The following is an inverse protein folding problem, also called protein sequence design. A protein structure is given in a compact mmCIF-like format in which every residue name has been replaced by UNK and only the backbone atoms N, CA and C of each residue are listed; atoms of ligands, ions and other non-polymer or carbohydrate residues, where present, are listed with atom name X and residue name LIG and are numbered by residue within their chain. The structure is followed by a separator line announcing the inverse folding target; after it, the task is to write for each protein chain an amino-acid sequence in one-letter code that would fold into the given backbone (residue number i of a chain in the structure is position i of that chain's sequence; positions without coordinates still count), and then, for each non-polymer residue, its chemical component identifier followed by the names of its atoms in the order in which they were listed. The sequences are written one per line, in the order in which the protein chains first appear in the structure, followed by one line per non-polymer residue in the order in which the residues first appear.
data_IF_209956651678
#
_entry.id   IF_209956651678
#
_cell.length_a   1.000
_cell.length_b   1.000
_cell.length_c   1.000
_cell.angle_alpha   90.00
_cell.angle_beta   90.00
_cell.angle_gamma   90.00
#
_symmetry.space_group_name_H-M   'P 1'
#
loop_
_entity.id
_entity.type
_entity.pdbx_description
1 polymer ?
#
# COMPACT_ATOMS: atom_id res chain seq x y z
N UNK A 1 2.61 12.58 2.48
CA UNK A 1 2.92 13.72 1.80
C UNK A 1 2.94 13.21 -0.03
N UNK A 2 2.40 13.30 -0.97
CA UNK A 2 1.84 12.71 -2.20
C UNK A 2 2.58 13.86 -2.97
N UNK A 3 3.46 13.50 -3.56
CA UNK A 3 4.20 14.63 -4.94
C UNK A 3 3.95 14.28 -6.08
N UNK A 4 3.04 15.05 -6.66
CA UNK A 4 2.32 14.74 -8.22
C UNK A 4 3.67 15.80 -8.87
N UNK A 5 4.24 15.24 -10.19
CA UNK A 5 4.72 15.96 -11.33
C UNK A 5 3.37 16.87 -12.19
N UNK A 6 3.60 18.02 -12.74
CA UNK A 6 2.49 18.17 -13.57
C UNK A 6 3.25 18.50 -14.97
N UNK A 7 2.24 18.10 -16.21
CA UNK A 7 2.97 18.50 -17.03
C UNK A 7 4.07 19.71 -17.39
N UNK A 8 4.20 20.62 -16.79
CA UNK A 8 5.57 21.53 -16.87
C UNK A 8 6.45 20.89 -16.12
N UNK A 9 6.26 20.38 -15.03
CA UNK A 9 7.33 19.79 -14.46
C UNK A 9 7.61 20.63 -13.04
N UNK A 10 6.59 21.17 -12.74
CA UNK A 10 6.61 21.52 -11.24
C UNK A 10 5.99 20.37 -10.02
N UNK A 11 6.65 20.50 -9.18
CA UNK A 11 5.98 19.69 -7.89
C UNK A 11 5.21 20.15 -7.03
N UNK A 12 3.66 19.80 -7.36
CA UNK A 12 2.51 19.55 -6.53
C UNK A 12 2.85 18.65 -5.08
N UNK A 13 2.57 19.12 -4.06
CA UNK A 13 2.42 17.98 -2.59
C UNK A 13 1.53 18.66 -1.72
N UNK A 14 1.06 17.21 -1.43
CA UNK A 14 -0.18 18.13 -0.78
C UNK A 14 -0.32 17.06 0.70
N UNK A 15 0.00 17.24 1.99
CA UNK A 15 -0.10 16.59 3.14
C UNK A 15 -1.77 15.66 3.02
N UNK A 16 -1.57 14.77 2.92
CA UNK A 16 -2.74 13.68 3.11
C UNK A 16 -2.66 12.82 4.49
N UNK A 17 -3.90 13.09 5.16
CA UNK A 17 -4.19 12.25 6.37
C UNK A 17 -4.85 11.34 6.09
N UNK A 18 -4.65 10.03 6.55
CA UNK A 18 -5.00 8.57 6.08
C UNK A 18 -6.28 8.45 7.05
N UNK A 19 -7.40 7.85 7.01
CA UNK A 19 -7.91 7.14 7.78
C UNK A 19 -7.61 5.81 8.26
N UNK A 20 -7.58 5.71 9.51
CA UNK A 20 -7.16 4.20 9.85
C UNK A 20 -8.13 3.04 9.09
N UNK A 21 -8.06 2.46 8.59
CA UNK A 21 -8.66 0.70 7.69
C UNK A 21 -8.14 -0.37 8.92
N UNK A 22 -7.48 -1.64 8.60
CA UNK A 22 -7.05 -2.53 8.96
C UNK A 22 -5.48 -2.83 8.50
N UNK A 23 -5.42 -3.95 9.63
CA UNK A 23 -3.68 -4.60 9.43
C UNK A 23 -3.62 -6.31 8.82
N UNK A 24 -3.19 -5.98 7.65
CA UNK A 24 -2.87 -7.23 7.23
C UNK A 24 -1.36 -7.85 7.88
N UNK A 25 -1.59 -9.18 8.61
CA UNK A 25 -0.36 -9.97 9.08
C UNK A 25 0.11 -10.78 8.54
N UNK A 26 1.47 -11.37 8.19
CA UNK A 26 2.17 -12.09 7.71
C UNK A 26 3.01 -12.55 8.63
N UNK A 27 3.42 -13.83 8.63
CA UNK A 27 3.85 -14.47 10.15
C UNK A 27 5.51 -14.48 9.14
N UNK A 28 5.36 -14.88 8.16
CA UNK A 28 6.98 -14.96 7.96
C UNK A 28 6.89 -14.54 6.20
N UNK A 29 8.03 -13.64 6.06
CA UNK A 29 8.09 -13.11 5.02
C UNK A 29 9.90 -12.91 4.70
N UNK A 30 9.91 -13.33 3.86
CA UNK A 30 11.70 -12.95 3.23
C UNK A 30 11.86 -11.43 2.40
N UNK A 31 12.22 -10.80 3.43
CA UNK A 31 12.34 -9.44 3.31
C UNK A 31 13.94 -8.89 2.83
N UNK A 32 14.41 -9.31 1.65
CA UNK A 32 15.29 -8.73 0.86
C UNK A 32 15.98 -6.57 1.49
N UNK A 33 15.70 -6.74 2.39
CA UNK A 33 15.83 -5.40 3.05
C UNK A 33 17.46 -5.49 3.88
N UNK A 34 18.28 -4.46 3.33
CA UNK A 34 19.21 -3.98 4.45
C UNK A 34 18.98 -3.96 5.88
N UNK A 35 17.36 -3.88 6.31
CA UNK A 35 16.77 -3.38 7.39
C UNK A 35 17.17 -4.58 8.32
N UNK A 36 16.99 -5.52 7.70
CA UNK A 36 17.11 -7.18 8.09
C UNK A 36 18.65 -8.04 8.69
N UNK A 37 19.44 -7.52 9.12
CA UNK A 37 20.55 -8.14 8.80
C UNK A 37 20.63 -9.52 8.85
N UNK A 38 19.65 -10.01 9.92
CA UNK A 38 19.18 -11.67 9.91
C UNK A 38 18.43 -12.19 8.88
N UNK A 39 18.52 -13.20 8.40
CA UNK A 39 17.89 -14.02 7.18
C UNK A 39 17.05 -14.74 7.58
N UNK A 40 16.14 -14.04 8.85
CA UNK A 40 15.14 -15.37 9.33
C UNK A 40 14.08 -14.53 9.00
N UNK A 41 12.64 -15.17 8.96
CA UNK A 41 11.68 -15.13 8.24
C UNK A 41 11.21 -14.01 9.37
N UNK A 42 11.06 -12.99 9.18
CA UNK A 42 10.32 -11.75 10.28
C UNK A 42 8.65 -11.51 9.75
N UNK A 43 7.90 -11.25 10.53
CA UNK A 43 6.87 -10.85 10.79
C UNK A 43 6.52 -9.42 9.71
N UNK A 44 5.55 -9.78 9.03
CA UNK A 44 5.60 -8.06 8.32
C UNK A 44 3.53 -7.72 8.36
N UNK A 45 3.84 -6.36 9.36
CA UNK A 45 2.67 -5.84 9.23
C UNK A 45 2.30 -4.71 7.85
N UNK A 46 1.44 -4.78 7.26
CA UNK A 46 0.65 -3.83 6.19
C UNK A 46 -0.46 -3.14 7.02
N UNK A 47 -0.47 -1.84 7.29
CA UNK A 47 -1.33 -0.60 7.55
C UNK A 47 -1.92 -0.75 6.37
N UNK A 48 -3.26 -0.50 5.64
CA UNK A 48 -4.44 -0.55 5.15
C UNK A 48 -4.80 0.45 5.52
N UNK A 49 -4.93 1.62 4.85
CA UNK A 49 -5.72 3.09 5.20
C UNK A 49 -5.94 3.29 4.28
N UNK A 50 -7.77 4.22 4.23
CA UNK A 50 -8.28 5.18 2.81
C UNK A 50 -7.91 6.54 3.12
N UNK A 51 -8.23 7.28 1.85
CA UNK A 51 -8.15 8.91 2.18
C UNK A 51 -9.10 9.18 0.98
N UNK A 52 -10.04 10.45 1.17
CA UNK A 52 -11.14 10.86 0.44
C UNK A 52 -10.16 11.80 -0.38
N UNK A 53 -9.29 12.42 0.15
CA UNK A 53 -8.51 13.70 -0.80
C UNK A 53 -8.11 13.24 -2.01
N UNK A 54 -8.38 12.11 -2.22
CA UNK A 54 -7.85 11.68 -3.54
C UNK A 54 -8.92 11.17 -4.64
N UNK A 55 -8.60 11.48 -6.38
CA UNK A 55 -9.53 11.46 -7.17
C UNK A 55 -9.74 9.67 -7.22
N UNK A 56 -11.29 9.80 -7.51
CA UNK A 56 -11.64 7.80 -7.32
C UNK A 56 -11.13 7.48 -8.75
N UNK A 57 -10.96 6.22 -8.39
CA UNK A 57 -10.34 5.84 -9.62
C UNK A 57 -11.36 6.08 -11.39
N UNK A 58 -10.74 5.77 -12.52
CA UNK A 58 -11.47 6.66 -13.50
C UNK A 58 -13.04 5.57 -14.04
N UNK A 59 -12.62 4.10 -13.58
CA UNK A 59 -13.76 3.48 -14.31
C UNK A 59 -14.60 3.17 -12.70
N UNK A 60 -15.62 2.84 -13.25
CA UNK A 60 -16.78 2.73 -12.04
C UNK A 60 -17.11 1.58 -12.44
N UNK A 61 -16.57 0.35 -12.26
CA UNK A 61 -16.50 -1.15 -12.22
C UNK A 61 -17.36 -1.93 -11.28
N UNK A 62 -18.17 -2.83 -11.27
CA UNK A 62 -18.77 -3.68 -11.03
C UNK A 62 -18.10 -4.76 -10.02
N UNK A 63 -18.05 -5.65 -9.59
CA UNK A 63 -17.67 -6.67 -8.76
C UNK A 63 -17.61 -7.61 -10.06
N UNK A 64 -18.16 -7.96 -10.46
CA UNK A 64 -18.54 -9.08 -11.33
C UNK A 64 -17.59 -8.87 -13.04
N UNK A 65 -17.45 -7.55 -13.34
CA UNK A 65 -16.47 -7.13 -14.45
C UNK A 65 -15.00 -6.46 -14.22
N UNK A 66 -14.79 -6.60 -12.56
CA UNK A 66 -13.47 -6.84 -12.23
C UNK A 66 -13.20 -8.08 -12.27
N UNK A 67 -13.90 -9.50 -11.75
CA UNK A 67 -13.24 -10.15 -11.77
C UNK A 67 -13.29 -10.48 -12.90
N UNK A 68 -14.03 -10.63 -14.43
CA UNK A 68 -13.60 -11.11 -15.65
C UNK A 68 -12.22 -10.15 -15.93
N UNK A 69 -12.12 -9.04 -15.35
CA UNK A 69 -10.64 -8.52 -16.03
C UNK A 69 -9.23 -9.30 -15.30
N UNK A 70 -9.54 -9.84 -14.04
CA UNK A 70 -8.62 -10.72 -13.04
C UNK A 70 -8.46 -12.12 -13.59
N UNK A 71 -9.40 -12.70 -14.24
CA UNK A 71 -9.54 -14.17 -14.93
C UNK A 71 -9.12 -13.93 -16.17
N UNK A 72 -8.57 -12.55 -16.92
CA UNK A 72 -8.59 -12.57 -18.66
C UNK A 72 -6.90 -12.53 -18.49
N UNK A 73 -6.88 -13.29 -20.01
CA UNK A 73 -4.81 -12.79 -20.30
C UNK A 73 -4.17 -11.44 -19.81
N UNK A 74 -5.10 -10.38 -19.48
CA UNK A 74 -4.75 -9.32 -19.36
C UNK A 74 -4.96 -8.61 -18.37
N UNK A 75 -4.75 -9.28 -16.70
CA UNK A 75 -5.43 -8.55 -15.47
C UNK A 75 -4.81 -7.31 -15.60
N UNK A 76 -3.47 -6.91 -16.07
CA UNK A 76 -3.19 -5.50 -15.61
C UNK A 76 -3.94 -4.30 -16.01
N UNK A 77 -5.06 -4.44 -16.90
CA UNK A 77 -6.25 -3.76 -17.01
C UNK A 77 -6.52 -3.23 -15.89
N UNK A 78 -6.95 -3.76 -14.92
CA UNK A 78 -7.50 -3.13 -13.63
C UNK A 78 -6.69 -2.68 -12.61
N UNK A 79 -6.40 -1.54 -12.32
CA UNK A 79 -5.13 -0.81 -11.40
C UNK A 79 -5.58 0.11 -10.05
N UNK A 80 -5.55 -0.58 -8.80
CA UNK A 80 -5.99 0.27 -7.58
C UNK A 80 -4.85 1.51 -7.80
N UNK A 81 -5.01 2.11 -7.60
CA UNK A 81 -3.76 3.61 -7.26
C UNK A 81 -3.52 3.04 -5.75
N UNK A 82 -2.56 3.15 -5.37
CA UNK A 82 -1.77 2.66 -4.31
C UNK A 82 -0.41 3.47 -3.95
N UNK A 83 -0.31 4.96 -2.78
CA UNK A 83 0.54 5.02 -2.30
C UNK A 83 1.19 3.77 -0.57
N UNK A 84 2.18 3.82 -0.79
CA UNK A 84 3.20 2.45 -0.52
C UNK A 84 3.84 3.69 0.35
N UNK A 85 3.89 3.93 1.48
CA UNK A 85 4.91 4.24 2.57
C UNK A 85 6.54 3.21 2.96
N UNK A 86 7.36 3.87 3.81
CA UNK A 86 8.67 3.13 4.20
C UNK A 86 8.52 2.11 4.75
N UNK A 87 9.05 0.98 4.89
CA UNK A 87 9.37 0.17 6.01
C UNK A 87 10.12 0.34 6.85
N UNK A 88 9.27 0.15 8.10
CA UNK A 88 9.75 0.49 9.64
C UNK A 88 10.19 -0.47 10.49
N UNK A 89 11.46 -0.65 11.37
CA UNK A 89 11.16 -2.20 11.61
C UNK A 89 10.80 -1.61 13.52
N UNK A 90 9.53 -2.60 13.76
CA UNK A 90 9.00 -2.35 14.81
C UNK A 90 9.12 -3.50 15.97
N UNK A 91 8.97 -3.39 16.93
CA UNK A 91 9.03 -4.63 18.06
C UNK A 91 7.28 -5.16 18.31
N UNK A 92 6.85 -6.30 18.14
CA UNK A 92 5.60 -6.70 18.71
C UNK A 92 5.28 -7.04 19.80
N UNK A 93 4.05 -7.50 20.26
CA UNK A 93 3.91 -7.34 21.88
C UNK A 93 4.36 -8.64 22.40
N UNK A 94 5.11 -9.23 22.07
CA UNK A 94 6.33 -10.02 22.16
C UNK A 94 7.81 -9.48 22.76
N UNK A 95 8.03 -8.51 22.08
CA UNK A 95 8.99 -7.81 21.71
C UNK A 95 9.75 -8.26 20.88
N UNK A 96 9.64 -8.92 19.62
CA UNK A 96 10.20 -9.59 18.75
C UNK A 96 10.54 -8.74 17.96
N UNK A 97 11.58 -8.40 16.58
CA UNK A 97 11.73 -7.61 16.24
C UNK A 97 10.75 -8.15 14.31
N UNK A 98 10.02 -7.04 13.91
CA UNK A 98 9.14 -7.46 12.89
C UNK A 98 9.29 -5.89 11.48
N UNK A 99 8.50 -6.08 10.40
CA UNK A 99 8.16 -4.79 9.85
C UNK A 99 7.23 -4.74 9.72
N UNK A 100 6.70 -3.00 9.91
CA UNK A 100 5.83 -2.81 9.02
C UNK A 100 5.80 -1.92 8.11
N UNK A 101 4.93 -1.72 7.09
CA UNK A 101 5.23 -0.89 6.04
C UNK A 101 4.26 0.04 6.12
N UNK A 102 4.14 1.33 6.33
CA UNK A 102 3.93 2.59 6.99
C UNK A 102 2.39 3.35 5.78
N UNK A 103 1.76 3.47 6.29
CA UNK A 103 0.40 3.94 4.97
C UNK A 103 0.19 3.76 4.27
N UNK A 104 -0.28 2.54 3.82
CA UNK A 104 -0.96 1.66 2.38
C UNK A 104 -1.98 2.59 2.04
N UNK A 105 -2.26 3.72 1.45
CA UNK A 105 -3.34 4.53 1.54
C UNK A 105 -3.99 3.61 0.43
N UNK A 106 -5.09 2.90 0.79
CA UNK A 106 -6.10 2.38 -0.92
C UNK A 106 -7.01 3.85 -1.08
N UNK A 107 -6.82 3.69 -2.71
CA UNK A 107 -7.09 4.68 -3.29
C UNK A 107 -8.70 4.16 -3.39
N UNK A 108 -9.69 4.46 -2.35
CA UNK A 108 -10.87 3.99 -3.04
C UNK A 108 -12.34 5.48 -3.09
N UNK A 109 -13.19 4.77 -3.80
CA UNK A 109 -14.50 5.78 -3.92
C UNK A 109 -15.08 6.34 -2.50
#
# INVERSE_FOLDING_TARGET
MIVETDAAGEEEAWVVNPCPGYVIKFREVNLASELFFDNKNSKLFLNICHCLELPPPIDDLEEDQVAAILDSEDPSRYRIPLSVGEIECIRDNKGENAAKVGQNFLFFP
#
